data_IF_041232312531
#
_entry.id   IF_041232312531
#
_cell.length_a   1.000
_cell.length_b   1.000
_cell.length_c   1.000
_cell.angle_alpha   90.00
_cell.angle_beta   90.00
_cell.angle_gamma   90.00
#
_symmetry.space_group_name_H-M   'P 1'
#
loop_
_entity.id
_entity.type
_entity.pdbx_description
1 polymer ?
#
# COMPACT_ATOMS: atom_id res chain seq x y z
N UNK A 1 -41.73 -11.62 69.90
CA UNK A 1 -41.07 -12.01 69.22
C UNK A 1 -41.35 -11.47 67.72
N UNK A 2 -39.84 -11.58 67.54
CA UNK A 2 -39.58 -10.64 66.32
C UNK A 2 -38.92 -11.36 65.41
N UNK A 3 -39.65 -11.71 64.12
CA UNK A 3 -39.58 -12.33 63.06
C UNK A 3 -38.14 -10.44 62.39
N UNK A 4 -36.80 -11.37 61.88
CA UNK A 4 -36.31 -10.72 61.15
C UNK A 4 -36.52 -11.04 59.54
N UNK A 5 -36.81 -9.94 59.07
CA UNK A 5 -36.77 -10.11 57.77
C UNK A 5 -35.62 -10.02 56.76
N UNK A 6 -35.15 -10.59 56.42
CA UNK A 6 -33.62 -10.95 55.46
C UNK A 6 -34.59 -10.14 54.28
N UNK A 7 -34.09 -8.83 53.85
CA UNK A 7 -33.95 -8.61 51.66
C UNK A 7 -33.26 -8.83 51.85
N UNK A 8 -32.63 -10.43 50.68
CA UNK A 8 -31.68 -10.10 50.27
C UNK A 8 -31.45 -9.45 49.25
N UNK A 9 -30.40 -8.80 49.23
CA UNK A 9 -29.97 -7.40 48.44
C UNK A 9 -29.39 -8.01 47.27
N UNK A 10 -30.26 -8.05 46.42
CA UNK A 10 -29.83 -8.68 44.98
C UNK A 10 -29.05 -7.45 44.56
N UNK A 11 -27.90 -8.05 44.43
CA UNK A 11 -26.57 -7.27 43.52
C UNK A 11 -27.01 -7.58 42.01
N UNK A 12 -27.68 -6.31 41.30
CA UNK A 12 -27.43 -6.92 40.16
C UNK A 12 -25.84 -6.41 39.84
N UNK A 13 -25.25 -7.41 39.25
CA UNK A 13 -23.95 -6.97 38.37
C UNK A 13 -24.87 -6.78 36.95
N UNK A 14 -24.21 -5.81 36.95
CA UNK A 14 -24.48 -5.28 35.13
C UNK A 14 -23.23 -5.78 35.05
N UNK A 15 -23.74 -6.59 33.69
CA UNK A 15 -22.29 -6.81 32.89
C UNK A 15 -22.51 -5.75 31.58
N UNK A 16 -22.34 -5.24 32.02
CA UNK A 16 -21.40 -4.15 30.79
C UNK A 16 -20.53 -5.37 30.17
N UNK A 17 -21.18 -5.66 28.68
CA UNK A 17 -20.48 -6.39 27.33
C UNK A 17 -19.87 -5.20 27.17
N UNK A 18 -18.27 -5.01 26.73
CA UNK A 18 -17.70 -4.38 26.11
C UNK A 18 -17.58 -4.79 24.24
N UNK A 19 -18.54 -4.09 23.96
CA UNK A 19 -18.67 -4.62 22.56
C UNK A 19 -17.69 -3.68 21.31
N UNK A 20 -16.36 -3.43 22.28
CA UNK A 20 -15.73 -2.12 21.13
C UNK A 20 -14.72 -2.91 20.48
N UNK A 21 -13.92 -3.98 20.86
CA UNK A 21 -13.07 -4.73 19.79
C UNK A 21 -13.22 -5.30 18.58
N UNK A 22 -14.40 -5.16 17.96
CA UNK A 22 -14.77 -5.83 16.82
C UNK A 22 -14.34 -5.05 15.53
N UNK A 23 -15.08 -3.36 16.05
CA UNK A 23 -14.90 -2.23 15.11
C UNK A 23 -13.42 -1.81 14.79
N UNK A 24 -12.59 -2.06 16.21
CA UNK A 24 -11.22 -1.23 15.91
C UNK A 24 -10.31 -2.27 14.81
N UNK A 25 -10.70 -3.60 14.65
CA UNK A 25 -9.79 -4.41 13.92
C UNK A 25 -10.06 -4.14 12.21
N UNK A 26 -11.63 -4.06 12.05
CA UNK A 26 -12.36 -3.05 11.16
C UNK A 26 -11.60 -2.07 10.13
N UNK A 27 -11.46 -1.06 11.51
CA UNK A 27 -10.85 -0.27 10.96
C UNK A 27 -9.53 -0.01 10.74
N UNK A 28 -8.71 -0.68 11.16
CA UNK A 28 -7.07 -0.72 10.84
C UNK A 28 -6.62 -1.83 9.78
N UNK A 29 -7.55 -2.92 9.13
CA UNK A 29 -8.15 -3.32 8.23
C UNK A 29 -8.01 -2.53 7.08
N UNK A 30 -8.84 -1.15 6.65
CA UNK A 30 -9.42 -0.20 6.28
C UNK A 30 -8.43 0.92 5.74
N UNK A 31 -7.93 1.40 7.22
CA UNK A 31 -6.53 2.12 7.14
C UNK A 31 -5.14 1.96 6.79
N UNK A 32 -4.88 0.97 5.93
CA UNK A 32 -3.55 0.48 5.39
C UNK A 32 -3.68 0.79 3.83
N UNK A 33 -3.02 2.33 3.56
CA UNK A 33 -2.88 2.61 2.21
C UNK A 33 -1.56 2.03 2.09
N UNK A 34 -0.86 1.30 2.67
CA UNK A 34 0.96 1.19 2.44
C UNK A 34 1.14 -0.17 2.04
N UNK A 35 2.11 -0.39 1.70
CA UNK A 35 2.75 -1.11 0.54
C UNK A 35 4.26 -1.52 0.81
N UNK A 36 4.92 -2.62 0.44
CA UNK A 36 5.66 -2.71 0.84
C UNK A 36 6.51 -3.51 -0.95
N UNK A 37 7.99 -2.31 -0.80
CA UNK A 37 8.04 -3.00 -2.32
C UNK A 37 9.66 -3.42 -1.34
N UNK A 38 10.21 -5.08 -2.30
CA UNK A 38 11.00 -5.81 -1.88
C UNK A 38 12.08 -5.94 -3.43
N UNK A 39 13.06 -5.37 -3.02
CA UNK A 39 13.83 -5.14 -4.43
C UNK A 39 14.67 -6.30 -4.43
N UNK A 40 14.83 -7.26 -5.84
CA UNK A 40 15.86 -8.16 -5.66
C UNK A 40 17.33 -7.69 -5.01
N UNK A 41 17.40 -8.94 -4.07
CA UNK A 41 18.89 -8.68 -3.14
C UNK A 41 18.47 -8.07 -2.29
N UNK A 42 17.04 -8.33 -1.62
CA UNK A 42 16.63 -7.99 -0.30
C UNK A 42 16.46 -7.04 0.30
N UNK A 43 16.40 -6.08 -0.28
CA UNK A 43 16.11 -4.75 0.25
C UNK A 43 14.93 -3.97 0.25
N UNK A 44 14.10 -3.45 1.20
CA UNK A 44 12.67 -2.90 1.03
C UNK A 44 12.54 -1.78 1.59
N UNK A 45 11.31 -1.31 0.55
CA UNK A 45 10.47 0.33 1.19
C UNK A 45 9.37 -0.15 1.60
N UNK A 46 8.61 1.09 2.35
CA UNK A 46 7.81 1.06 2.41
C UNK A 46 6.92 2.26 1.26
N UNK A 47 5.76 2.32 0.58
CA UNK A 47 5.13 3.44 -0.08
C UNK A 47 3.74 3.65 0.59
N UNK A 48 3.23 4.77 0.20
CA UNK A 48 1.72 5.02 0.53
C UNK A 48 1.19 5.19 -0.60
N UNK A 49 -0.31 4.31 -0.91
CA UNK A 49 -0.53 4.86 -2.18
C UNK A 49 -1.55 5.87 -2.22
N UNK A 50 -1.94 6.08 -3.37
CA UNK A 50 -2.92 6.84 -3.66
C UNK A 50 -3.66 7.10 -3.62
N UNK A 51 -5.11 7.86 -3.58
CA UNK A 51 -6.87 7.76 -2.99
C UNK A 51 -7.19 8.03 -4.62
N UNK A 52 -7.30 6.57 -5.40
CA UNK A 52 -8.13 6.85 -6.03
C UNK A 52 -8.14 5.13 -6.90
N UNK A 53 -8.95 5.20 -7.72
CA UNK A 53 -9.78 3.54 -8.23
C UNK A 53 -8.80 2.41 -8.56
N UNK A 54 -7.14 3.56 -9.68
CA UNK A 54 -6.28 2.30 -9.60
C UNK A 54 -5.39 1.95 -8.61
N UNK A 55 -5.28 2.59 -7.59
CA UNK A 55 -4.43 2.02 -6.55
C UNK A 55 -5.19 1.28 -5.37
N UNK A 56 -6.82 1.42 -5.64
CA UNK A 56 -7.69 0.33 -4.63
C UNK A 56 -7.79 -0.41 -5.35
N UNK A 57 -7.67 -0.78 -6.85
CA UNK A 57 -7.39 -2.28 -7.79
C UNK A 57 -6.49 -2.78 -7.51
N UNK A 58 -5.14 -1.59 -7.15
CA UNK A 58 -3.60 -2.80 -6.56
C UNK A 58 -3.76 -3.24 -5.65
N UNK A 59 -4.20 -2.84 -4.64
CA UNK A 59 -4.78 -3.13 -3.46
C UNK A 59 -5.18 -4.95 -3.05
N UNK A 60 -6.45 -4.48 -3.67
CA UNK A 60 -7.54 -5.44 -4.27
C UNK A 60 -6.75 -6.79 -4.52
N UNK A 61 -5.62 -6.73 -5.25
CA UNK A 61 -4.78 -7.25 -6.47
C UNK A 61 -4.11 -8.11 -5.31
N UNK A 62 -3.49 -7.13 -4.25
CA UNK A 62 -2.26 -7.66 -3.29
C UNK A 62 -2.79 -8.38 -2.35
N UNK A 63 -4.01 -8.07 -1.85
CA UNK A 63 -4.93 -8.65 -1.02
C UNK A 63 -4.87 -10.32 -1.51
N UNK A 64 -4.81 -10.68 -2.50
CA UNK A 64 -4.71 -12.10 -3.31
C UNK A 64 -3.51 -12.68 -3.30
N UNK A 65 -2.41 -11.72 -3.04
CA UNK A 65 -1.02 -12.36 -3.05
C UNK A 65 0.14 -11.41 -3.48
N UNK A 66 1.08 -11.46 -3.50
CA UNK A 66 2.14 -10.71 -3.68
C UNK A 66 2.29 -10.31 -5.45
N UNK A 67 2.82 -9.34 -5.61
CA UNK A 67 3.47 -9.38 -7.03
C UNK A 67 4.45 -9.33 -7.53
N UNK A 68 4.81 -9.81 -8.19
CA UNK A 68 6.49 -9.81 -8.73
C UNK A 68 6.05 -9.30 -10.58
N UNK A 69 7.32 -7.91 -10.57
CA UNK A 69 7.46 -7.27 -11.59
C UNK A 69 8.60 -7.56 -12.02
N UNK A 70 9.58 -8.03 -13.15
CA UNK A 70 10.23 -7.74 -13.63
C UNK A 70 10.43 -6.46 -14.89
N UNK A 71 10.95 -5.54 -14.32
CA UNK A 71 11.15 -4.28 -14.58
C UNK A 71 12.74 -3.99 -15.34
N UNK A 72 12.48 -3.09 -16.18
CA UNK A 72 13.62 -2.98 -16.94
C UNK A 72 14.16 -1.11 -16.96
N UNK A 73 15.43 -0.63 -17.33
CA UNK A 73 15.85 0.70 -17.08
C UNK A 73 14.99 1.43 -18.19
N UNK A 74 14.65 2.40 -18.00
CA UNK A 74 14.26 3.18 -19.30
C UNK A 74 14.44 4.56 -19.02
N UNK A 75 15.03 5.00 -20.13
CA UNK A 75 15.36 6.48 -20.17
C UNK A 75 16.77 6.97 -19.19
N UNK A 76 17.50 6.03 -18.07
CA UNK A 76 18.17 6.52 -17.13
C UNK A 76 17.36 6.93 -16.06
N UNK A 77 15.82 7.08 -16.30
CA UNK A 77 15.07 8.19 -15.28
C UNK A 77 13.92 6.93 -14.21
N UNK A 78 13.78 5.48 -14.97
CA UNK A 78 12.71 5.05 -14.93
C UNK A 78 12.84 3.20 -14.50
N UNK A 79 12.53 2.97 -13.73
CA UNK A 79 11.90 0.87 -14.14
C UNK A 79 10.91 0.96 -14.06
N UNK A 80 10.41 0.24 -15.44
CA UNK A 80 9.09 -0.12 -15.74
C UNK A 80 9.07 -1.85 -16.19
N UNK A 81 7.76 -2.18 -15.92
CA UNK A 81 7.74 -4.22 -16.36
C UNK A 81 5.83 -4.24 -15.77
N UNK A 82 5.47 -5.18 -16.46
CA UNK A 82 4.29 -5.11 -16.65
C UNK A 82 4.16 -6.02 -15.40
N UNK A 83 2.46 -5.45 -14.74
CA UNK A 83 1.66 -5.88 -13.72
C UNK A 83 1.17 -7.65 -14.03
N UNK A 84 0.87 -7.86 -15.23
CA UNK A 84 0.60 -9.04 -15.56
C UNK A 84 -0.84 -9.12 -15.37
N UNK A 85 -1.50 -7.72 -15.36
CA UNK A 85 -2.82 -7.58 -15.38
C UNK A 85 -3.15 -6.07 -15.85
N UNK A 86 -4.79 -5.53 -16.17
CA UNK A 86 -5.00 -4.52 -16.47
C UNK A 86 -5.52 -3.99 -15.10
N UNK A 87 -5.94 -2.94 -14.66
CA UNK A 87 -6.48 -1.72 -13.75
C UNK A 87 -6.74 -0.19 -14.39
N UNK A 88 -7.91 -0.10 -13.45
CA UNK A 88 -8.68 1.28 -14.40
C UNK A 88 -7.16 2.44 -14.29
N UNK A 89 -7.82 2.90 -15.10
CA UNK A 89 -6.67 4.43 -15.36
C UNK A 89 -7.34 5.34 -14.85
N UNK A 90 -6.54 6.34 -14.48
CA UNK A 90 -6.91 7.49 -14.01
C UNK A 90 -5.79 8.89 -14.66
N UNK A 91 -5.35 8.88 -15.69
CA UNK A 91 -4.37 9.37 -16.76
C UNK A 91 -4.40 10.76 -16.52
N UNK A 92 -3.77 11.80 -15.69
CA UNK A 92 -3.34 13.42 -15.53
C UNK A 92 -2.08 13.98 -16.01
N UNK A 93 -2.35 14.89 -16.26
CA UNK A 93 -0.55 15.51 -16.50
C UNK A 93 -0.29 15.62 -15.08
N UNK A 94 0.87 14.47 -15.32
CA UNK A 94 1.75 14.81 -13.66
C UNK A 94 3.59 14.72 -14.03
N UNK A 95 3.91 15.60 -13.06
CA UNK A 95 5.16 15.19 -12.91
C UNK A 95 5.66 14.63 -11.77
N UNK A 96 6.67 13.46 -12.38
CA UNK A 96 7.24 12.99 -11.20
C UNK A 96 8.42 13.00 -10.85
N UNK A 97 8.74 12.26 -9.11
CA UNK A 97 10.04 12.81 -8.72
C UNK A 97 10.54 11.13 -8.26
N UNK A 98 11.77 11.24 -7.59
CA UNK A 98 12.08 9.82 -7.40
C UNK A 98 11.06 9.64 -6.16
N UNK A 99 11.11 7.76 -5.96
CA UNK A 99 10.02 7.38 -5.29
C UNK A 99 8.36 7.78 -6.04
N UNK A 100 8.11 8.27 -7.12
CA UNK A 100 6.73 8.25 -7.64
C UNK A 100 6.64 6.56 -7.99
N UNK A 101 5.61 6.11 -7.66
CA UNK A 101 4.95 4.84 -8.13
C UNK A 101 3.62 5.65 -9.57
N UNK A 102 4.05 4.91 -10.43
CA UNK A 102 3.09 5.37 -11.47
C UNK A 102 2.82 3.72 -12.67
N UNK A 103 1.01 4.12 -12.73
CA UNK A 103 0.64 3.27 -13.68
C UNK A 103 0.42 3.90 -15.09
N UNK A 104 1.40 2.87 -15.97
CA UNK A 104 1.32 3.65 -17.36
C UNK A 104 0.75 2.53 -18.83
N UNK A 105 -0.47 3.21 -19.31
CA UNK A 105 -1.45 2.44 -19.79
C UNK A 105 -1.72 1.38 -19.37
N UNK A 106 -2.22 1.86 -17.98
CA UNK A 106 -3.44 0.56 -16.98
C UNK A 106 -2.76 -0.74 -16.90
N UNK A 107 -1.16 -1.17 -17.48
CA UNK A 107 -0.41 -2.55 -17.74
C UNK A 107 0.51 -2.30 -16.59
N UNK A 108 1.65 -1.84 -16.93
CA UNK A 108 2.53 -0.98 -16.54
C UNK A 108 2.90 -0.38 -15.24
N UNK A 109 3.89 -0.99 -14.18
CA UNK A 109 4.50 -0.26 -13.62
C UNK A 109 5.56 0.09 -13.29
N UNK A 110 5.36 1.70 -12.80
CA UNK A 110 6.52 2.42 -13.69
C UNK A 110 7.20 3.29 -11.65
N UNK A 111 8.17 2.73 -11.65
CA UNK A 111 9.25 3.13 -10.58
C UNK A 111 10.20 4.34 -10.91
N UNK A 112 9.62 5.70 -10.72
CA UNK A 112 10.28 6.94 -11.10
C UNK A 112 11.51 7.32 -10.33
N UNK A 113 13.01 7.32 -10.78
CA UNK A 113 14.11 7.63 -9.62
C UNK A 113 14.52 9.03 -10.14
N UNK A 114 14.01 10.03 -11.23
CA UNK A 114 14.60 11.27 -11.77
C UNK A 114 12.66 11.92 -12.04
N UNK A 115 12.98 12.94 -12.85
CA UNK A 115 12.12 13.59 -13.02
C UNK A 115 11.48 13.19 -14.36
N UNK A 116 10.08 13.07 -14.89
CA UNK A 116 9.16 13.46 -15.97
C UNK A 116 8.26 13.55 -16.27
N UNK A 117 7.88 13.95 -17.56
CA UNK A 117 6.52 15.33 -16.88
C UNK A 117 5.24 14.18 -18.55
N UNK A 118 4.61 13.42 -17.74
CA UNK A 118 3.46 12.65 -18.95
C UNK A 118 2.24 12.77 -18.41
N UNK A 119 1.46 12.21 -19.45
CA UNK A 119 -0.22 11.85 -18.89
C UNK A 119 -0.07 10.21 -18.47
N UNK A 120 0.09 10.81 -16.73
CA UNK A 120 0.03 9.27 -15.47
C UNK A 120 -0.75 9.15 -15.05
N UNK A 121 -1.12 7.95 -14.56
CA UNK A 121 -2.24 7.36 -13.22
C UNK A 121 -0.95 7.42 -12.10
N UNK A 122 -0.85 7.91 -11.08
CA UNK A 122 -0.38 7.85 -9.74
C UNK A 122 -0.78 6.74 -9.25
N UNK A 123 -0.33 5.82 -8.65
CA UNK A 123 -0.16 4.70 -8.23
C UNK A 123 0.38 5.16 -6.19
N UNK A 124 1.21 5.47 -6.05
CA UNK A 124 1.81 5.72 -4.93
C UNK A 124 3.05 6.16 -4.82
N UNK A 125 3.21 6.45 -3.54
CA UNK A 125 4.99 7.15 -3.35
C UNK A 125 5.93 6.40 -2.61
N UNK A 126 6.67 6.42 -2.51
CA UNK A 126 7.65 5.14 -1.76
C UNK A 126 8.06 6.46 -0.67
N UNK A 127 8.03 5.85 0.69
CA UNK A 127 7.92 7.13 1.60
C UNK A 127 9.72 7.22 1.77
N UNK A 128 9.81 8.52 2.65
CA UNK A 128 11.37 9.15 3.14
C UNK A 128 12.50 8.46 1.78
N UNK A 129 12.11 8.41 0.92
CA UNK A 129 13.70 8.72 -0.45
C UNK A 129 14.02 9.17 -1.17
N UNK A 130 15.38 9.54 -1.54
CA UNK A 130 16.32 10.27 -1.59
C UNK A 130 16.51 9.64 -3.08
N UNK A 131 16.38 9.61 -4.50
CA UNK A 131 17.24 9.79 -5.93
C UNK A 131 18.33 8.66 -5.82
N UNK A 132 19.58 8.88 -4.50
CA UNK A 132 20.45 8.79 -4.40
C UNK A 132 19.82 7.03 -4.07
N UNK A 133 19.49 7.34 -2.66
CA UNK A 133 19.40 6.08 -2.27
C UNK A 133 18.44 4.58 -3.47
N UNK A 134 17.21 5.46 -3.29
CA UNK A 134 16.18 4.74 -4.95
C UNK A 134 17.26 3.94 -5.87
N UNK A 135 18.07 4.72 -6.70
CA UNK A 135 18.76 4.27 -7.78
C UNK A 135 19.96 3.71 -7.39
N UNK A 136 20.41 3.56 -6.43
CA UNK A 136 21.36 2.59 -5.37
C UNK A 136 20.86 1.41 -5.54
N UNK A 137 19.44 1.32 -4.77
CA UNK A 137 18.93 -0.02 -4.56
C UNK A 137 18.35 -0.73 -5.74
N UNK A 138 17.76 0.31 -6.48
CA UNK A 138 16.90 -0.16 -8.05
C UNK A 138 18.39 -0.92 -9.12
N UNK A 139 19.77 -0.29 -9.08
CA UNK A 139 20.60 -0.89 -9.92
C UNK A 139 20.47 -0.74 -11.13
N UNK A 140 21.85 -0.98 -11.77
CA UNK A 140 21.90 -0.48 -13.66
C UNK A 140 20.95 -1.94 -14.02
N UNK A 141 20.26 -1.38 -14.86
CA UNK A 141 19.49 -2.27 -15.97
C UNK A 141 18.06 -3.23 -15.47
N UNK A 142 18.09 -4.55 -15.25
CA UNK A 142 16.68 -5.15 -14.89
C UNK A 142 17.10 -5.46 -13.60
N UNK A 143 15.56 -5.48 -12.94
CA UNK A 143 15.54 -5.51 -11.62
C UNK A 143 14.37 -6.03 -11.26
N UNK A 144 13.82 -7.25 -10.23
CA UNK A 144 12.46 -7.80 -10.26
C UNK A 144 12.36 -6.75 -8.79
N UNK A 145 11.09 -6.46 -8.81
CA UNK A 145 10.55 -5.59 -7.63
C UNK A 145 9.29 -6.49 -7.25
N UNK A 146 8.98 -7.34 -6.02
CA UNK A 146 8.31 -7.49 -5.21
C UNK A 146 7.13 -6.41 -4.71
N UNK A 147 5.83 -6.64 -5.23
CA UNK A 147 4.70 -6.04 -3.98
C UNK A 147 4.14 -6.95 -3.32
N UNK A 148 3.81 -6.69 -1.99
CA UNK A 148 3.01 -6.95 -0.51
C UNK A 148 2.42 -6.03 0.00
N UNK A 149 1.42 -5.97 0.82
CA UNK A 149 0.57 -5.76 1.45
C UNK A 149 1.63 -5.18 2.89
N UNK A 150 1.62 -4.20 3.22
CA UNK A 150 1.82 -4.05 4.72
C UNK A 150 1.33 -4.54 5.97
#
# INVERSE_FOLDING_TARGET
MKTIKFIPLMVFVLMAMPTEGQSHEKEKSMKTDSIVLTIEGGRTFTATLADNSSANALKELLAKGNIAVEMEDYGNMEKVGPIGTSLPRNDRQTTTGPGDIILYQGKYLVIYYDTNSWNFTRLGKIDNVTQAVLKSALGEGGVRVTLSLE
#
